data_IF_032585519923
#
_entry.id   IF_032585519923
#
_cell.length_a   1.000
_cell.length_b   1.000
_cell.length_c   1.000
_cell.angle_alpha   90.00
_cell.angle_beta   90.00
_cell.angle_gamma   90.00
#
_symmetry.space_group_name_H-M   'P 1'
#
loop_
_entity.id
_entity.type
_entity.pdbx_description
1 polymer ?
#
# COMPACT_ATOMS: atom_id res chain seq x y z
N UNK A 1 -61.02 -36.79 5.62
CA UNK A 1 -61.26 -35.42 6.65
C UNK A 1 -59.49 -35.84 7.39
N UNK A 2 -57.86 -35.71 7.00
CA UNK A 2 -57.17 -35.81 7.38
C UNK A 2 -56.06 -35.18 6.96
N UNK A 3 -55.24 -34.12 8.43
CA UNK A 3 -54.79 -33.03 8.07
C UNK A 3 -53.46 -32.97 7.25
N UNK A 4 -53.13 -31.61 6.67
CA UNK A 4 -52.50 -30.97 5.95
C UNK A 4 -51.16 -30.81 6.65
N UNK A 5 -49.74 -30.81 6.34
CA UNK A 5 -48.84 -29.85 7.12
C UNK A 5 -47.83 -30.84 6.70
N UNK A 6 -46.74 -30.29 5.16
CA UNK A 6 -45.69 -30.48 5.23
C UNK A 6 -44.96 -29.08 5.09
N UNK A 7 -43.61 -29.07 5.73
CA UNK A 7 -42.62 -28.02 6.19
C UNK A 7 -42.19 -27.65 5.18
N UNK A 8 -42.37 -25.85 5.36
CA UNK A 8 -41.51 -25.21 4.58
C UNK A 8 -40.15 -25.08 5.15
N UNK A 9 -39.03 -25.46 5.22
CA UNK A 9 -37.89 -25.04 5.90
C UNK A 9 -37.33 -24.20 4.53
N UNK A 10 -36.82 -23.24 5.29
CA UNK A 10 -36.48 -21.78 4.64
C UNK A 10 -34.84 -21.98 5.52
N UNK A 11 -34.15 -22.43 4.00
CA UNK A 11 -32.59 -21.69 3.96
C UNK A 11 -32.54 -20.58 3.79
N UNK A 12 -32.36 -20.19 5.19
CA UNK A 12 -31.51 -18.66 5.58
C UNK A 12 -30.28 -19.09 5.93
N UNK A 13 -29.32 -19.71 4.95
CA UNK A 13 -27.66 -19.09 5.88
C UNK A 13 -26.96 -18.90 4.81
N UNK A 14 -25.62 -18.03 5.04
CA UNK A 14 -24.53 -17.62 4.05
C UNK A 14 -24.76 -16.17 3.67
N UNK A 15 -25.24 -14.82 4.66
CA UNK A 15 -24.43 -13.39 4.73
C UNK A 15 -24.13 -12.79 5.62
N UNK A 16 -23.02 -14.31 6.76
CA UNK A 16 -22.33 -14.03 7.57
C UNK A 16 -20.64 -14.17 7.05
N UNK A 17 -20.37 -15.11 6.19
CA UNK A 17 -18.88 -15.09 5.79
C UNK A 17 -17.93 -14.10 5.47
N UNK A 18 -18.06 -12.83 4.96
CA UNK A 18 -17.52 -12.08 4.35
C UNK A 18 -16.78 -11.51 5.39
N UNK A 19 -17.31 -11.22 6.96
CA UNK A 19 -17.20 -10.35 8.05
C UNK A 19 -16.25 -11.28 8.95
N UNK A 20 -16.32 -12.75 8.97
CA UNK A 20 -15.32 -13.39 10.22
C UNK A 20 -14.09 -13.87 9.47
N UNK A 21 -13.92 -13.55 8.11
CA UNK A 21 -12.21 -13.44 7.45
C UNK A 21 -11.28 -12.51 8.14
N UNK A 22 -12.04 -11.25 8.30
CA UNK A 22 -11.22 -10.11 8.66
C UNK A 22 -10.59 -10.16 9.94
N UNK A 23 -11.00 -11.51 11.00
CA UNK A 23 -10.59 -11.79 12.45
C UNK A 23 -9.58 -12.05 12.09
N UNK A 24 -9.50 -13.63 11.66
CA UNK A 24 -8.41 -14.18 11.35
C UNK A 24 -6.72 -13.84 10.51
N UNK A 25 -6.77 -13.05 9.79
CA UNK A 25 -5.47 -12.67 9.14
C UNK A 25 -4.47 -11.76 9.48
N UNK A 26 -4.37 -11.06 10.90
CA UNK A 26 -3.97 -9.70 11.16
C UNK A 26 -3.91 -8.81 10.55
N UNK A 27 -4.61 -8.37 9.04
CA UNK A 27 -4.62 -7.56 8.39
C UNK A 27 -6.20 -6.72 8.51
N UNK A 28 -6.44 -5.43 7.80
CA UNK A 28 -7.41 -4.70 7.96
C UNK A 28 -7.20 -3.74 6.65
N UNK A 29 -8.46 -3.72 6.00
CA UNK A 29 -8.43 -3.03 4.50
C UNK A 29 -8.61 -1.44 5.17
N UNK A 30 -8.12 -0.61 4.54
CA UNK A 30 -8.45 1.00 4.39
C UNK A 30 -9.28 1.64 3.36
N UNK A 31 -10.16 2.44 3.43
CA UNK A 31 -10.66 2.39 1.97
C UNK A 31 -10.45 4.34 1.91
N UNK A 32 -10.04 4.37 0.86
CA UNK A 32 -9.93 6.38 0.79
C UNK A 32 -11.42 7.17 0.20
N UNK A 33 -12.06 7.47 1.18
CA UNK A 33 -12.87 7.98 1.40
C UNK A 33 -13.57 9.13 -0.06
N UNK A 34 -12.61 9.91 -0.75
CA UNK A 34 -13.08 10.64 -1.69
C UNK A 34 -11.69 10.05 -3.15
N UNK A 35 -11.01 9.36 -2.95
CA UNK A 35 -9.83 9.55 -3.78
C UNK A 35 -10.60 7.57 -4.63
N UNK A 36 -10.96 7.13 -3.65
CA UNK A 36 -11.45 5.75 -4.09
C UNK A 36 -10.67 4.45 -4.15
N UNK A 37 -9.22 4.69 -3.70
CA UNK A 37 -8.32 3.39 -3.80
C UNK A 37 -8.92 3.09 -1.68
N UNK A 38 -7.95 1.37 -2.33
CA UNK A 38 -8.15 0.57 -1.29
C UNK A 38 -7.05 -0.20 -0.81
N UNK A 39 -6.52 -0.72 0.82
CA UNK A 39 -5.14 -1.25 0.65
C UNK A 39 -5.44 -2.54 1.99
N UNK A 40 -4.64 -3.25 1.74
CA UNK A 40 -4.83 -3.96 2.88
C UNK A 40 -3.31 -4.14 3.83
N UNK A 41 -3.33 -3.43 5.09
CA UNK A 41 -2.42 -3.03 6.08
C UNK A 41 -2.48 -4.21 7.51
N UNK A 42 -1.21 -3.92 8.26
CA UNK A 42 -1.55 -5.02 9.26
C UNK A 42 -2.38 -4.22 10.12
N UNK A 43 -3.21 -4.88 11.53
CA UNK A 43 -4.09 -4.23 12.23
C UNK A 43 -2.98 -3.21 13.25
N UNK A 44 -1.89 -3.79 13.61
CA UNK A 44 -1.01 -3.01 13.96
C UNK A 44 -0.74 -1.97 14.34
N UNK A 45 -0.80 -1.79 12.87
CA UNK A 45 0.02 -0.63 12.07
C UNK A 45 -0.95 0.87 12.23
N UNK A 46 -0.81 1.86 12.76
CA UNK A 46 -1.09 3.23 12.63
C UNK A 46 -1.67 3.97 11.92
N UNK A 47 -2.74 4.30 11.27
CA UNK A 47 -3.11 4.92 10.43
C UNK A 47 -3.24 6.23 10.40
N UNK A 48 -2.78 7.23 10.03
CA UNK A 48 -2.45 8.66 9.85
C UNK A 48 -3.23 9.34 8.44
N UNK A 49 -4.05 10.00 8.46
CA UNK A 49 -4.58 10.14 7.06
C UNK A 49 -4.37 11.81 6.87
N UNK A 50 -4.17 12.46 5.97
CA UNK A 50 -4.07 13.22 5.29
C UNK A 50 -2.36 14.21 5.68
N UNK A 51 -1.17 13.39 5.52
CA UNK A 51 0.12 13.56 5.79
C UNK A 51 0.40 14.38 5.21
N UNK A 52 1.56 15.13 5.35
CA UNK A 52 2.23 16.09 5.41
C UNK A 52 3.29 15.89 3.54
N UNK A 53 3.44 16.66 2.98
CA UNK A 53 3.69 16.84 1.38
C UNK A 53 3.41 15.65 0.42
N UNK A 54 1.49 16.09 0.70
CA UNK A 54 0.88 15.25 -0.14
C UNK A 54 0.24 14.01 -0.11
N UNK A 55 0.83 13.48 1.20
CA UNK A 55 0.59 11.81 1.48
C UNK A 55 -0.87 12.03 1.86
N UNK A 56 -1.92 11.30 1.03
CA UNK A 56 -3.36 10.97 1.51
C UNK A 56 -3.59 9.92 2.62
N UNK A 57 -2.52 9.08 2.59
CA UNK A 57 -2.38 8.25 3.74
C UNK A 57 -1.03 7.68 3.85
N UNK A 58 -0.85 7.17 5.74
CA UNK A 58 0.51 6.66 5.77
C UNK A 58 -0.05 5.81 7.12
N UNK A 59 0.70 4.68 7.29
CA UNK A 59 0.59 3.12 7.82
C UNK A 59 1.82 3.33 8.32
N UNK A 60 1.67 3.53 9.45
CA UNK A 60 3.39 3.53 10.85
C UNK A 60 3.11 2.19 11.58
N UNK A 61 4.51 1.50 10.96
CA UNK A 61 4.49 -0.02 11.81
C UNK A 61 4.57 0.59 13.40
N UNK A 62 3.51 -0.61 14.13
CA UNK A 62 4.19 -0.80 15.37
C UNK A 62 5.20 -1.91 16.45
N UNK A 63 6.14 -1.63 15.45
CA UNK A 63 7.30 -2.60 15.48
C UNK A 63 8.56 -1.39 16.57
N UNK A 64 8.49 -1.71 17.36
CA UNK A 64 9.91 -0.66 17.87
C UNK A 64 11.31 -0.55 17.27
N UNK A 65 11.58 0.90 16.92
CA UNK A 65 13.06 1.06 16.20
C UNK A 65 13.19 2.24 16.41
N UNK A 66 14.51 2.97 16.06
CA UNK A 66 15.23 4.05 16.38
C UNK A 66 14.27 4.77 15.19
N UNK A 67 13.95 3.90 13.72
CA UNK A 67 13.44 4.49 12.67
C UNK A 67 11.98 3.45 13.19
N UNK A 68 11.19 4.51 12.78
CA UNK A 68 9.37 3.72 12.65
C UNK A 68 9.48 3.55 11.26
N UNK A 69 9.38 2.68 10.60
CA UNK A 69 8.78 1.83 9.00
C UNK A 69 7.75 2.11 8.69
N UNK A 70 7.62 2.84 8.11
CA UNK A 70 6.04 3.34 7.26
C UNK A 70 5.99 3.10 5.44
N UNK A 71 4.75 3.06 5.25
CA UNK A 71 3.90 3.34 4.24
C UNK A 71 2.86 4.50 3.69
N UNK A 72 3.37 4.59 3.19
CA UNK A 72 2.53 6.33 2.63
C UNK A 72 2.42 5.82 1.14
N UNK A 73 0.86 6.58 0.76
CA UNK A 73 0.55 6.72 -0.58
C UNK A 73 0.00 8.17 -0.70
N UNK A 74 0.75 8.30 -1.86
CA UNK A 74 0.24 9.70 -3.10
C UNK A 74 -0.32 9.31 -3.54
N UNK A 75 -1.32 10.68 -4.32
CA UNK A 75 -1.94 10.40 -5.38
C UNK A 75 -2.05 12.17 -5.84
N UNK A 76 -1.70 12.40 -7.11
CA UNK A 76 -1.45 13.45 -7.84
C UNK A 76 -2.06 13.60 -9.11
N UNK A 77 -2.57 14.57 -9.97
CA UNK A 77 -3.24 14.31 -11.07
C UNK A 77 -1.39 13.56 -12.19
N UNK A 78 -1.79 12.91 -12.84
CA UNK A 78 -0.77 11.90 -14.08
C UNK A 78 -0.18 13.48 -14.58
N UNK A 79 1.15 13.98 -14.74
CA UNK A 79 1.93 14.77 -15.70
C UNK A 79 1.52 13.78 -17.23
N UNK A 80 1.88 14.70 -18.34
CA UNK A 80 1.83 14.58 -19.51
C UNK A 80 3.11 13.13 -19.62
N UNK A 81 3.32 12.38 -19.16
CA UNK A 81 4.62 11.70 -19.35
C UNK A 81 4.10 9.94 -19.12
N UNK A 82 5.24 9.28 -19.80
CA UNK A 82 4.59 7.95 -19.12
C UNK A 82 5.66 7.86 -17.73
N UNK A 83 5.02 6.47 -17.68
CA UNK A 83 5.78 5.50 -16.29
C UNK A 83 6.70 5.53 -16.03
N UNK A 84 7.71 5.49 -16.99
CA UNK A 84 9.15 5.63 -16.94
C UNK A 84 9.48 6.68 -16.74
N UNK A 85 9.18 8.06 -17.16
CA UNK A 85 9.58 9.14 -17.35
C UNK A 85 9.02 9.46 -15.92
N UNK A 86 8.05 8.98 -15.04
CA UNK A 86 7.67 9.29 -13.66
C UNK A 86 8.53 8.79 -12.96
N UNK A 87 9.06 7.03 -12.76
CA UNK A 87 10.15 6.80 -12.33
C UNK A 87 11.43 7.78 -11.99
N UNK A 88 11.51 8.25 -13.32
CA UNK A 88 12.87 8.75 -13.29
C UNK A 88 13.00 10.20 -12.95
N UNK A 89 12.12 10.66 -12.98
CA UNK A 89 11.62 12.10 -11.91
C UNK A 89 11.59 12.20 -10.70
N UNK A 90 10.98 10.94 -10.19
CA UNK A 90 10.82 10.12 -8.84
C UNK A 90 12.67 10.38 -8.35
N UNK A 91 13.63 9.65 -9.27
CA UNK A 91 14.67 9.20 -8.61
C UNK A 91 15.66 10.55 -8.74
N UNK A 92 15.36 11.48 -9.63
CA UNK A 92 16.09 12.70 -9.49
C UNK A 92 15.18 13.60 -8.13
N UNK A 93 14.19 13.69 -8.09
CA UNK A 93 13.69 14.64 -6.85
C UNK A 93 14.32 13.63 -5.79
N UNK A 94 14.37 12.53 -5.67
CA UNK A 94 14.80 11.59 -4.23
C UNK A 94 16.48 11.62 -4.22
N UNK A 95 17.21 11.90 -5.45
CA UNK A 95 18.55 12.00 -5.24
C UNK A 95 18.96 13.53 -4.74
N UNK A 96 18.35 14.70 -4.88
CA UNK A 96 18.74 16.01 -4.32
C UNK A 96 17.86 16.06 -3.17
N UNK A 97 16.98 15.43 -2.55
CA UNK A 97 16.23 15.72 -1.13
C UNK A 97 16.90 14.61 0.44
N UNK A 98 17.33 13.37 -0.76
CA UNK A 98 17.89 12.61 0.13
C UNK A 98 19.15 12.22 0.04
N UNK A 99 20.14 12.46 0.94
CA UNK A 99 21.71 12.35 1.63
C UNK A 99 21.84 10.66 0.56
N UNK A 100 23.27 10.85 -0.06
CA UNK A 100 23.40 9.55 -0.29
C UNK A 100 22.58 8.22 -0.76
N UNK A 101 21.00 9.25 -1.77
CA UNK A 101 20.44 7.87 -2.02
C UNK A 101 20.98 7.30 -3.38
N UNK A 102 20.84 6.43 -3.25
CA UNK A 102 21.30 5.02 -4.46
C UNK A 102 20.36 4.10 -4.88
N UNK A 103 20.26 4.30 -6.46
CA UNK A 103 18.71 3.00 -6.63
C UNK A 103 19.86 2.05 -6.25
N UNK A 104 18.83 0.68 -6.16
CA UNK A 104 19.28 -0.62 -6.22
C UNK A 104 19.20 -1.01 -7.15
N UNK A 105 17.89 -0.81 -7.68
CA UNK A 105 17.06 -1.86 -8.47
C UNK A 105 16.06 -0.86 -8.93
N UNK A 106 15.81 -0.89 -10.67
CA UNK A 106 14.41 -0.06 -11.17
C UNK A 106 13.84 -1.15 -12.10
N UNK A 107 12.66 -1.52 -12.10
CA UNK A 107 12.02 -2.94 -12.68
C UNK A 107 10.89 -2.33 -13.08
N UNK A 108 10.08 -3.31 -13.85
CA UNK A 108 8.34 -3.33 -14.01
C UNK A 108 7.57 -4.22 -12.59
N UNK A 109 6.68 -3.84 -12.77
CA UNK A 109 5.73 -4.34 -11.04
C UNK A 109 4.29 -3.85 -11.54
N UNK A 110 4.01 -4.03 -10.32
CA UNK A 110 2.49 -3.96 -10.32
C UNK A 110 1.89 -3.28 -8.95
N UNK A 111 1.06 -2.25 -9.19
CA UNK A 111 0.61 -2.17 -8.01
C UNK A 111 -0.85 -2.57 -7.95
N UNK A 112 -1.72 -3.66 -6.84
CA UNK A 112 -2.39 -4.63 -7.44
C UNK A 112 -2.69 -5.14 -8.26
N UNK A 113 -3.33 -4.87 -9.25
CA UNK A 113 -3.58 -5.51 -11.23
C UNK A 113 -3.04 -4.59 -12.21
N UNK A 114 -2.39 -3.36 -11.51
CA UNK A 114 -1.68 -2.28 -12.26
C UNK A 114 -0.42 -2.61 -13.13
N UNK A 115 0.16 -2.16 -13.54
CA UNK A 115 1.72 -2.35 -14.33
C UNK A 115 2.61 -0.94 -13.57
N UNK A 116 3.16 -1.22 -13.09
CA UNK A 116 3.50 -0.26 -12.11
C UNK A 116 5.02 -0.14 -12.51
N UNK A 117 6.01 0.66 -11.84
CA UNK A 117 7.92 0.63 -11.45
C UNK A 117 7.71 0.45 -10.28
N UNK A 118 8.46 -0.47 -9.76
CA UNK A 118 8.67 -0.90 -8.63
C UNK A 118 10.51 -0.33 -8.39
N UNK A 119 11.04 0.75 -7.82
CA UNK A 119 11.99 1.28 -7.35
C UNK A 119 12.32 0.55 -6.01
N UNK A 120 13.24 0.44 -5.71
CA UNK A 120 14.52 0.47 -4.44
C UNK A 120 15.52 0.84 -4.43
N UNK A 121 15.57 1.81 -3.38
CA UNK A 121 17.02 2.52 -3.46
C UNK A 121 17.33 2.64 -1.79
N UNK A 122 18.52 2.67 -1.80
CA UNK A 122 18.82 3.45 -0.16
C UNK A 122 19.33 4.68 0.16
N UNK A 123 19.36 5.27 1.08
CA UNK A 123 19.65 6.55 1.73
C UNK A 123 20.20 6.97 3.10
N UNK A 124 20.92 7.92 3.38
CA UNK A 124 21.29 7.94 4.75
C UNK A 124 20.47 8.99 5.43
N UNK A 125 19.71 8.17 6.43
CA UNK A 125 18.95 8.53 7.60
C UNK A 125 19.98 9.35 8.61
N UNK A 126 19.10 9.95 9.27
CA UNK A 126 19.65 10.43 10.79
C UNK A 126 20.10 9.24 11.51
N UNK A 127 19.69 8.16 11.49
CA UNK A 127 19.84 7.40 12.63
C UNK A 127 20.52 6.13 11.96
N UNK A 128 20.83 6.11 10.84
CA UNK A 128 21.46 5.12 9.70
C UNK A 128 21.16 4.64 8.60
N UNK A 129 21.37 4.56 7.52
CA UNK A 129 21.16 3.65 6.33
C UNK A 129 19.62 3.04 6.48
N UNK A 130 18.78 3.72 5.68
CA UNK A 130 17.79 3.42 5.06
C UNK A 130 17.05 2.85 3.71
N UNK A 131 16.25 1.50 4.08
CA UNK A 131 15.83 1.13 2.08
C UNK A 131 14.31 2.02 2.42
N UNK A 132 14.27 2.69 0.85
CA UNK A 132 13.41 2.79 0.08
C UNK A 132 12.70 2.16 -0.83
N UNK A 133 11.52 2.04 -0.81
CA UNK A 133 10.76 1.14 -1.89
C UNK A 133 9.54 1.94 -2.51
N UNK A 134 9.45 2.40 -3.84
CA UNK A 134 8.42 2.93 -3.90
C UNK A 134 7.95 2.19 -5.56
N UNK A 135 6.67 2.12 -5.44
CA UNK A 135 6.31 1.44 -6.77
C UNK A 135 5.13 2.47 -7.16
N UNK A 136 5.21 2.74 -8.44
CA UNK A 136 4.17 3.77 -9.47
C UNK A 136 3.45 3.60 -10.03
N UNK A 137 2.14 3.53 -10.16
CA UNK A 137 1.26 3.39 -11.23
C UNK A 137 0.73 4.63 -11.64
N UNK A 138 0.03 4.96 -13.10
CA UNK A 138 -1.06 5.84 -13.73
C UNK A 138 -2.26 4.55 -13.75
N UNK A 139 -3.28 5.01 -13.15
CA UNK A 139 -4.81 4.66 -12.99
C UNK A 139 -5.99 5.93 -13.51
N UNK A 140 -6.63 6.15 -14.08
CA UNK A 140 -7.67 6.93 -14.84
C UNK A 140 -7.04 8.34 -14.45
N UNK A 141 -5.53 8.65 -15.33
CA UNK A 141 -4.92 9.66 -15.49
C UNK A 141 -4.36 10.41 -14.14
N UNK A 142 -4.42 9.63 -13.57
CA UNK A 142 -4.39 9.56 -11.35
C UNK A 142 -2.42 9.12 -11.32
N UNK A 143 -1.78 9.42 -11.21
CA UNK A 143 -0.33 8.90 -10.32
C UNK A 143 -0.50 8.76 -8.82
N UNK A 144 -0.15 7.30 -8.84
CA UNK A 144 -0.28 6.68 -7.89
C UNK A 144 0.93 6.42 -7.43
N UNK A 145 1.61 6.90 -6.26
CA UNK A 145 2.84 6.44 -5.63
C UNK A 145 2.29 5.32 -4.19
N UNK A 146 2.61 4.13 -4.15
CA UNK A 146 2.99 3.40 -2.78
C UNK A 146 4.56 3.64 -2.04
N UNK A 147 4.99 4.35 -1.52
CA UNK A 147 6.33 4.15 -0.94
C UNK A 147 6.25 3.43 0.21
N UNK A 148 7.63 2.73 0.79
CA UNK A 148 7.81 1.84 2.09
C UNK A 148 8.80 2.49 2.11
N UNK A 149 9.22 3.04 3.53
CA UNK A 149 10.77 3.11 3.95
C UNK A 149 10.91 2.43 5.33
N UNK A 150 12.15 2.07 5.57
CA UNK A 150 12.61 1.10 6.80
C UNK A 150 13.85 1.36 7.05
N UNK A 151 14.14 1.00 8.30
CA UNK A 151 15.92 0.93 8.64
C UNK A 151 16.29 -0.23 7.55
N UNK A 152 17.61 0.23 6.87
CA UNK A 152 18.08 -1.00 5.59
C UNK A 152 18.28 -2.58 6.11
N UNK A 153 18.45 -2.48 7.07
CA UNK A 153 18.94 -3.91 7.81
C UNK A 153 17.27 -4.39 7.97
N UNK A 154 16.28 -4.32 8.27
CA UNK A 154 15.05 -4.70 8.44
C UNK A 154 14.28 -5.18 7.30
N UNK A 155 14.67 -5.01 6.25
CA UNK A 155 13.91 -5.18 4.32
C UNK A 155 13.12 -6.53 4.34
N UNK A 156 14.32 -7.48 4.91
CA UNK A 156 13.41 -8.52 4.66
C UNK A 156 12.38 -9.24 5.93
N UNK A 157 12.52 -8.51 7.07
CA UNK A 157 11.23 -8.62 8.05
C UNK A 157 10.27 -8.32 7.14
N UNK A 158 10.21 -6.72 7.19
CA UNK A 158 8.95 -6.34 6.29
C UNK A 158 8.53 -6.72 5.07
N UNK A 159 9.30 -7.20 4.34
CA UNK A 159 9.19 -7.78 2.84
C UNK A 159 7.77 -8.17 2.58
N UNK A 160 7.24 -9.57 3.32
CA UNK A 160 5.77 -10.13 3.00
C UNK A 160 4.61 -9.03 3.79
N UNK A 161 4.70 -8.41 4.29
CA UNK A 161 3.96 -7.92 4.80
C UNK A 161 3.44 -6.03 3.24
N UNK A 162 4.96 -5.75 3.42
CA UNK A 162 4.49 -4.83 1.78
C UNK A 162 4.48 -5.28 0.56
N UNK A 163 4.68 -6.25 0.51
CA UNK A 163 4.10 -7.41 -0.90
C UNK A 163 2.89 -7.20 -1.00
N UNK A 164 2.16 -7.70 0.19
CA UNK A 164 0.74 -8.00 0.56
C UNK A 164 0.28 -6.75 0.23
N UNK A 165 -0.09 -5.74 0.98
CA UNK A 165 -0.13 -4.01 0.76
C UNK A 165 -0.07 -4.08 -0.20
N UNK A 166 1.00 -4.25 -1.29
CA UNK A 166 1.04 -3.83 -2.65
C UNK A 166 -0.10 -4.15 -3.35
N UNK A 167 0.25 -5.74 -3.34
CA UNK A 167 -1.00 -6.74 -4.12
C UNK A 167 -2.47 -6.31 -3.71
N UNK A 168 -2.78 -6.09 -2.79
CA UNK A 168 -3.90 -6.26 -2.27
C UNK A 168 -4.58 -4.74 -2.89
N UNK A 169 -3.68 -3.62 -3.22
CA UNK A 169 -3.94 -2.10 -3.42
C UNK A 169 -5.28 -2.19 -4.86
N UNK A 170 -6.25 -1.90 -4.75
CA UNK A 170 -7.08 -1.58 -5.93
C UNK A 170 -7.89 0.12 -5.66
N UNK A 171 -7.89 -0.01 -7.09
CA UNK A 171 -8.82 1.35 -7.40
C UNK A 171 -10.14 1.43 -7.89
N UNK A 172 -11.34 2.19 -7.28
CA UNK A 172 -12.72 1.75 -8.17
C UNK A 172 -12.65 2.55 -9.24
N UNK A 173 -12.95 2.06 -10.69
CA UNK A 173 -13.44 2.96 -11.83
C UNK A 173 -14.38 4.03 -11.21
#
# INVERSE_FOLDING_TARGET
MVNKFAIVFTLLFCVACANVQNFITGYKAYRHPSLQFEIVYPKSWKVVENGSFGTQVQFLSSQPGIFLANANVTVNRSPDLTLDEIADLSVKQLSILLKGYEIKTKALGHLGKQQAVDLRAIYEGAEGPRLIRSVISIINEMQYVFTFTCEASKEREYEKTINKMIDSFTVKP
#
